data_IF_881408826227
#
_entry.id   IF_881408826227
#
_cell.length_a   1.000
_cell.length_b   1.000
_cell.length_c   1.000
_cell.angle_alpha   90.00
_cell.angle_beta   90.00
_cell.angle_gamma   90.00
#
_symmetry.space_group_name_H-M   'P 1'
#
loop_
_entity.id
_entity.type
_entity.pdbx_description
1 polymer ?
#
# COMPACT_ATOMS: atom_id res chain seq x y z
N UNK A 1 -17.61 30.92 -14.32
CA UNK A 1 -17.47 32.14 -13.36
C UNK A 1 -15.96 32.03 -12.96
N UNK A 2 -15.49 33.10 -13.32
CA UNK A 2 -14.11 33.50 -13.18
C UNK A 2 -14.28 34.38 -11.82
N UNK A 3 -13.32 33.17 -10.89
CA UNK A 3 -12.94 34.20 -9.74
C UNK A 3 -11.24 34.51 -9.56
N UNK A 4 -11.31 35.70 -9.27
CA UNK A 4 -10.30 36.61 -9.48
C UNK A 4 -9.75 37.05 -8.37
N UNK A 5 -8.99 36.85 -7.89
CA UNK A 5 -7.98 37.73 -6.17
C UNK A 5 -7.94 38.96 -6.65
N UNK A 6 -7.53 39.82 -5.60
CA UNK A 6 -7.20 40.79 -5.30
C UNK A 6 -5.89 41.27 -6.43
N UNK A 7 -5.09 40.67 -6.56
CA UNK A 7 -3.84 41.00 -7.77
C UNK A 7 -4.62 40.51 -8.76
N UNK A 8 -5.16 39.98 -9.32
CA UNK A 8 -5.91 39.92 -10.36
C UNK A 8 -5.49 38.80 -11.25
N UNK A 9 -5.15 37.57 -10.46
CA UNK A 9 -4.62 36.08 -10.64
C UNK A 9 -6.19 35.48 -11.09
N UNK A 10 -5.80 35.05 -11.78
CA UNK A 10 -6.86 33.82 -12.49
C UNK A 10 -7.25 32.41 -11.95
N UNK A 11 -8.25 31.94 -11.20
CA UNK A 11 -8.17 30.70 -11.08
C UNK A 11 -8.46 30.04 -12.19
N UNK A 12 -7.52 29.24 -12.65
CA UNK A 12 -8.43 27.93 -14.03
C UNK A 12 -8.28 26.59 -13.06
N UNK A 13 -9.33 25.81 -13.17
CA UNK A 13 -9.76 24.59 -12.98
C UNK A 13 -10.90 24.64 -12.03
N UNK A 14 -11.90 22.89 -12.47
CA UNK A 14 -12.71 22.33 -11.35
C UNK A 14 -12.35 22.31 -9.66
N UNK A 15 -13.53 22.61 -8.90
CA UNK A 15 -13.54 22.84 -7.30
C UNK A 15 -12.69 22.42 -6.37
N UNK A 16 -11.64 20.73 -6.75
CA UNK A 16 -10.58 20.03 -6.52
C UNK A 16 -9.22 20.07 -7.13
N UNK A 17 -9.19 21.13 -8.00
CA UNK A 17 -7.69 21.16 -9.12
C UNK A 17 -7.43 22.71 -9.15
N UNK A 18 -6.93 23.26 -8.00
CA UNK A 18 -6.96 25.57 -8.07
C UNK A 18 -5.35 25.25 -8.89
N UNK A 19 -5.37 25.57 -10.06
CA UNK A 19 -4.03 26.37 -10.63
C UNK A 19 -4.45 27.54 -10.55
N UNK A 20 -3.65 28.27 -9.68
CA UNK A 20 -3.69 30.06 -10.17
C UNK A 20 -2.75 30.47 -11.31
N UNK A 21 -2.79 30.81 -11.96
CA UNK A 21 -2.18 31.58 -12.88
C UNK A 21 -2.13 32.81 -12.72
N UNK A 22 -0.64 33.48 -12.41
CA UNK A 22 -0.08 34.95 -11.91
C UNK A 22 -0.20 35.68 -13.24
N UNK A 23 -0.20 36.62 -12.87
CA UNK A 23 -0.32 37.76 -14.50
C UNK A 23 0.58 37.68 -15.30
N UNK A 24 2.25 37.56 -14.34
CA UNK A 24 2.59 37.15 -15.79
C UNK A 24 3.56 35.98 -16.46
N UNK A 25 1.48 34.91 -16.12
CA UNK A 25 1.84 34.03 -17.31
C UNK A 25 2.54 32.77 -16.54
N UNK A 26 3.22 32.50 -15.19
CA UNK A 26 3.73 31.61 -14.62
C UNK A 26 2.59 30.82 -13.73
N UNK A 27 2.77 29.85 -14.16
CA UNK A 27 1.98 28.91 -13.53
C UNK A 27 3.04 28.51 -11.68
N UNK A 28 1.64 28.98 -10.67
CA UNK A 28 2.43 28.29 -9.00
C UNK A 28 2.12 26.98 -9.27
N UNK A 29 3.63 26.20 -9.08
CA UNK A 29 3.06 24.72 -9.19
C UNK A 29 2.60 24.16 -7.40
N UNK A 30 2.08 23.87 -6.95
CA UNK A 30 1.02 22.81 -6.03
C UNK A 30 2.31 22.55 -4.57
N UNK A 31 1.81 23.21 -3.13
CA UNK A 31 1.65 22.77 -2.17
C UNK A 31 1.52 21.25 -1.94
N UNK A 32 2.17 20.92 -1.42
CA UNK A 32 1.70 18.68 -1.27
C UNK A 32 0.26 19.25 -0.35
N UNK A 33 -0.44 19.30 -0.88
CA UNK A 33 -1.93 19.20 -0.39
C UNK A 33 -1.87 17.12 0.55
N UNK A 34 -1.68 17.60 1.92
CA UNK A 34 -1.61 15.86 2.84
C UNK A 34 -3.15 15.06 2.38
N UNK A 35 -2.51 14.10 1.88
CA UNK A 35 -3.88 13.64 0.91
C UNK A 35 -5.11 12.65 2.10
N UNK A 36 -6.20 13.60 2.38
CA UNK A 36 -6.86 13.64 3.53
C UNK A 36 -8.07 13.39 3.49
N UNK A 37 -8.17 12.24 2.27
CA UNK A 37 -9.20 11.40 1.88
C UNK A 37 -9.02 10.29 3.57
N UNK A 38 -10.52 10.11 4.23
CA UNK A 38 -11.05 9.16 4.84
C UNK A 38 -10.85 7.91 4.08
N UNK A 39 -9.72 6.89 4.58
CA UNK A 39 -9.51 5.93 4.20
C UNK A 39 -10.95 4.56 3.98
N UNK A 40 -10.86 4.44 2.65
CA UNK A 40 -12.15 2.93 3.06
C UNK A 40 -12.39 1.93 4.09
N UNK A 41 -13.53 1.88 4.17
CA UNK A 41 -13.29 0.34 5.76
C UNK A 41 -12.61 -0.63 5.17
N UNK A 42 -12.55 -1.04 3.37
CA UNK A 42 -12.34 -1.96 2.96
C UNK A 42 -10.56 -1.90 2.93
N UNK A 43 -10.33 -0.76 2.43
CA UNK A 43 -8.93 -0.53 2.58
C UNK A 43 -8.05 -0.38 3.95
N UNK A 44 -8.50 0.35 5.02
CA UNK A 44 -8.45 -0.07 6.33
C UNK A 44 -8.25 -1.68 6.82
N UNK A 45 -8.71 -2.23 6.36
CA UNK A 45 -9.16 -4.01 6.87
C UNK A 45 -8.37 -4.50 6.02
N UNK A 46 -7.48 -3.79 5.10
CA UNK A 46 -6.51 -4.75 4.14
C UNK A 46 -5.34 -4.21 4.91
N UNK A 47 -5.27 -3.05 5.58
CA UNK A 47 -3.90 -2.24 6.12
C UNK A 47 -3.79 -3.33 7.09
N UNK A 48 -4.87 -3.65 7.97
CA UNK A 48 -4.73 -4.42 9.33
C UNK A 48 -4.21 -5.66 8.63
N UNK A 49 -4.62 -6.50 7.83
CA UNK A 49 -4.69 -7.27 7.69
C UNK A 49 -3.23 -7.54 7.25
N UNK A 50 -2.77 -6.98 6.13
CA UNK A 50 -1.42 -6.90 5.97
C UNK A 50 -0.22 -6.50 6.89
N UNK A 51 -0.27 -5.53 8.05
CA UNK A 51 0.23 -5.54 9.34
C UNK A 51 0.63 -6.76 9.94
N UNK A 52 -0.65 -7.22 10.30
CA UNK A 52 -0.87 -8.88 10.73
C UNK A 52 0.39 -9.51 10.26
N UNK A 53 0.25 -9.84 8.80
CA UNK A 53 0.89 -10.97 8.53
C UNK A 53 2.09 -10.95 8.13
N UNK A 54 2.42 -9.24 8.32
CA UNK A 54 4.06 -8.84 8.56
C UNK A 54 4.56 -9.41 9.75
N UNK A 55 3.81 -9.29 10.80
CA UNK A 55 4.42 -9.20 12.44
C UNK A 55 4.41 -11.15 12.62
N UNK A 56 3.14 -11.73 11.97
CA UNK A 56 3.47 -13.01 11.90
C UNK A 56 4.29 -13.43 11.23
N UNK A 57 4.75 -13.19 9.94
CA UNK A 57 5.73 -13.59 9.37
C UNK A 57 7.43 -13.37 10.30
N UNK A 58 7.27 -12.11 10.86
CA UNK A 58 8.68 -11.91 11.76
C UNK A 58 8.47 -12.99 12.85
N UNK A 59 8.19 -13.50 13.28
CA UNK A 59 7.62 -14.35 14.81
C UNK A 59 8.04 -15.55 14.06
N UNK A 60 8.12 -16.33 12.88
CA UNK A 60 8.65 -17.56 12.55
C UNK A 60 10.24 -17.61 13.03
N UNK A 61 10.16 -18.80 13.43
CA UNK A 61 11.83 -19.19 13.94
C UNK A 61 12.50 -19.81 12.91
N UNK A 62 14.13 -19.68 12.70
CA UNK A 62 14.81 -20.11 11.85
C UNK A 62 14.53 -21.82 11.19
N UNK A 63 14.03 -22.52 12.34
CA UNK A 63 14.04 -23.73 11.63
C UNK A 63 12.45 -23.79 10.72
N UNK A 64 11.62 -23.13 10.90
CA UNK A 64 10.06 -23.07 10.55
C UNK A 64 10.28 -21.87 9.34
N UNK A 65 11.51 -21.02 9.25
CA UNK A 65 11.70 -20.43 7.82
C UNK A 65 12.52 -21.69 6.74
N UNK A 66 13.19 -22.46 7.08
CA UNK A 66 14.02 -23.21 6.50
C UNK A 66 12.68 -24.69 6.23
N UNK A 67 11.89 -24.54 6.52
CA UNK A 67 10.83 -25.42 6.51
C UNK A 67 10.23 -25.40 5.09
N UNK A 68 9.79 -23.72 5.27
CA UNK A 68 9.17 -22.76 3.94
C UNK A 68 9.58 -23.21 3.23
N UNK A 69 10.99 -22.61 3.11
CA UNK A 69 11.82 -22.56 2.06
C UNK A 69 12.23 -24.38 1.28
N UNK A 70 12.15 -25.16 1.87
CA UNK A 70 12.17 -26.70 1.51
C UNK A 70 10.59 -27.01 1.16
N UNK A 71 9.57 -26.89 1.50
CA UNK A 71 8.25 -26.88 0.79
C UNK A 71 8.12 -25.87 -0.38
N UNK A 72 8.78 -24.83 -0.22
CA UNK A 72 9.00 -23.98 -1.95
C UNK A 72 9.23 -24.65 -3.05
N UNK A 73 10.84 -25.52 -2.60
CA UNK A 73 11.48 -26.10 -3.23
C UNK A 73 11.13 -27.31 -4.29
N UNK A 74 10.42 -28.08 -2.75
CA UNK A 74 9.72 -29.97 -3.08
C UNK A 74 8.80 -29.48 -3.64
N UNK A 75 7.46 -28.50 -3.47
CA UNK A 75 6.19 -28.13 -4.28
C UNK A 75 6.14 -27.68 -5.54
N UNK A 76 7.78 -27.07 -5.64
CA UNK A 76 7.64 -26.16 -7.13
C UNK A 76 6.74 -25.28 -7.42
N UNK A 77 6.85 -24.29 -6.20
CA UNK A 77 6.22 -23.18 -5.93
C UNK A 77 6.49 -21.71 -6.60
N UNK A 78 5.70 -21.42 -7.08
CA UNK A 78 6.69 -20.43 -8.24
C UNK A 78 6.01 -19.02 -7.95
N UNK A 79 6.60 -17.85 -8.24
CA UNK A 79 5.98 -16.40 -8.89
C UNK A 79 5.92 -16.19 -10.37
N UNK A 80 5.10 -15.20 -10.39
CA UNK A 80 4.65 -14.80 -12.30
C UNK A 80 5.90 -15.17 -12.95
N UNK A 81 6.99 -14.83 -12.56
CA UNK A 81 8.12 -14.51 -13.12
C UNK A 81 8.82 -16.34 -13.11
N UNK A 82 8.33 -16.80 -12.51
CA UNK A 82 8.96 -18.50 -12.88
C UNK A 82 9.73 -18.98 -11.73
N UNK A 83 10.20 -17.73 -10.56
CA UNK A 83 11.08 -18.29 -9.74
C UNK A 83 10.18 -19.00 -8.49
N UNK A 84 11.11 -19.54 -7.76
CA UNK A 84 10.48 -20.04 -6.51
C UNK A 84 10.46 -19.49 -5.38
N UNK A 85 9.47 -19.32 -4.68
CA UNK A 85 9.31 -18.85 -3.62
C UNK A 85 10.32 -18.50 -2.34
N UNK A 86 10.53 -17.70 -1.74
CA UNK A 86 11.91 -17.49 -0.78
C UNK A 86 10.58 -17.87 0.43
N UNK A 87 11.01 -17.98 1.85
CA UNK A 87 9.97 -18.50 2.54
C UNK A 87 9.64 -17.25 3.26
N UNK A 88 10.24 -15.98 2.79
CA UNK A 88 9.61 -14.35 2.94
C UNK A 88 7.86 -14.40 2.17
N UNK A 89 8.36 -14.54 0.97
CA UNK A 89 7.01 -14.62 0.03
C UNK A 89 6.20 -15.31 0.28
N UNK A 90 6.75 -16.83 0.62
CA UNK A 90 5.43 -18.12 0.97
C UNK A 90 5.11 -17.33 2.00
N UNK A 91 5.67 -17.31 3.35
CA UNK A 91 4.93 -16.98 4.65
C UNK A 91 3.87 -15.53 4.52
N UNK A 92 3.68 -14.78 3.72
CA UNK A 92 3.54 -13.69 3.50
C UNK A 92 1.57 -13.71 2.31
N UNK A 93 2.19 -14.65 1.54
CA UNK A 93 1.26 -15.33 0.77
C UNK A 93 0.48 -16.07 2.00
N UNK A 94 0.64 -17.22 2.36
CA UNK A 94 0.06 -17.69 3.79
C UNK A 94 -0.77 -16.90 4.65
N UNK A 95 -0.05 -15.86 4.96
CA UNK A 95 -0.45 -15.41 5.81
C UNK A 95 -1.99 -14.06 5.49
N UNK A 96 -1.53 -14.03 4.35
CA UNK A 96 -2.56 -13.18 3.53
C UNK A 96 -3.43 -14.31 3.06
N UNK A 97 -3.41 -15.58 2.47
CA UNK A 97 -4.07 -16.50 2.33
C UNK A 97 -5.37 -17.32 2.87
N UNK A 98 -5.28 -17.29 4.43
CA UNK A 98 -5.72 -17.62 5.65
C UNK A 98 -5.87 -16.74 5.97
N UNK A 99 -7.06 -15.66 6.19
CA UNK A 99 -7.41 -14.53 7.40
C UNK A 99 -7.39 -14.74 8.42
N UNK A 100 -7.53 -15.83 9.09
CA UNK A 100 -7.71 -16.35 10.26
C UNK A 100 -6.69 -17.93 10.39
N UNK A 101 -5.41 -17.50 11.24
CA UNK A 101 -5.00 -18.47 11.71
C UNK A 101 -5.43 -18.17 12.86
N UNK A 102 -6.65 -18.36 14.32
CA UNK A 102 -6.74 -18.05 15.19
C UNK A 102 -5.66 -18.80 15.90
N UNK A 103 -5.14 -18.22 16.45
CA UNK A 103 -3.44 -18.64 17.50
C UNK A 103 -4.60 -19.26 18.46
N UNK A 104 -5.02 -20.83 18.20
CA UNK A 104 -5.03 -21.97 19.10
C UNK A 104 -3.97 -21.93 20.18
N UNK A 105 -4.08 -21.41 21.06
CA UNK A 105 -3.17 -20.73 22.81
C UNK A 105 -2.81 -22.59 22.86
N UNK A 106 -1.72 -23.02 22.89
CA UNK A 106 -1.73 -23.91 23.50
C UNK A 106 -1.45 -24.25 25.28
#
# INVERSE_FOLDING_TARGET
MRITNIHGDIKQGKLDGQAYQLKDGRQMRRGISKKGGVVSKTQNRQRVLFKRALEWRAGLSIENRKNMESIAYRDNIRNQDGVIYDWSMLAMRLALARPTIRCIEL
#
